data_IF_002216483594
#
_entry.id   IF_002216483594
#
_cell.length_a   1.000
_cell.length_b   1.000
_cell.length_c   1.000
_cell.angle_alpha   90.00
_cell.angle_beta   90.00
_cell.angle_gamma   90.00
#
_symmetry.space_group_name_H-M   'P 1'
#
loop_
_entity.id
_entity.type
_entity.pdbx_description
1 polymer ?
#
# COMPACT_ATOMS: atom_id res chain seq x y z
N UNK A 1 7.05 48.60 12.84
CA UNK A 1 7.07 47.51 12.22
C UNK A 1 5.78 47.20 11.26
N UNK A 2 6.54 46.99 9.96
CA UNK A 2 5.55 47.59 8.77
C UNK A 2 5.23 45.84 8.17
N UNK A 3 3.49 45.76 7.65
CA UNK A 3 3.11 44.48 7.41
C UNK A 3 3.87 43.67 6.55
N UNK A 4 4.37 44.28 5.56
CA UNK A 4 6.23 43.78 4.55
C UNK A 4 6.94 42.87 5.37
N UNK A 5 7.49 43.53 6.63
CA UNK A 5 8.43 42.38 7.58
C UNK A 5 7.71 41.41 8.25
N UNK A 6 6.62 41.94 8.25
CA UNK A 6 5.50 40.43 9.49
C UNK A 6 5.32 39.57 8.31
N UNK A 7 5.46 39.50 7.05
CA UNK A 7 5.52 38.62 5.86
C UNK A 7 6.63 38.14 5.70
N UNK A 8 7.47 38.60 5.57
CA UNK A 8 9.28 38.40 5.20
C UNK A 8 9.67 37.07 6.84
N UNK A 9 8.91 38.02 8.08
CA UNK A 9 9.29 36.68 8.64
C UNK A 9 8.60 35.44 8.92
N UNK A 10 7.50 35.86 9.10
CA UNK A 10 6.84 34.06 8.60
C UNK A 10 7.52 33.62 7.42
N UNK A 11 7.77 34.35 6.08
CA UNK A 11 8.06 33.30 5.26
C UNK A 11 9.77 32.48 5.69
N UNK A 12 10.39 33.56 6.53
CA UNK A 12 11.78 32.41 6.72
C UNK A 12 11.68 31.97 7.74
N UNK A 13 10.63 31.92 8.43
CA UNK A 13 10.54 30.70 9.51
C UNK A 13 9.90 29.55 9.15
N UNK A 14 8.87 29.66 8.36
CA UNK A 14 8.33 28.74 6.91
C UNK A 14 9.81 27.74 6.06
N UNK A 15 10.15 28.67 5.75
CA UNK A 15 11.35 28.16 5.27
C UNK A 15 12.37 27.20 6.10
N UNK A 16 12.89 27.72 7.12
CA UNK A 16 13.20 26.91 7.90
C UNK A 16 12.95 25.64 8.80
N UNK A 17 11.84 25.68 9.12
CA UNK A 17 10.63 24.42 9.41
C UNK A 17 10.12 23.66 8.68
N UNK A 18 10.47 23.83 6.76
CA UNK A 18 11.06 23.29 5.48
C UNK A 18 12.08 22.32 5.26
N UNK A 19 13.40 22.93 5.98
CA UNK A 19 14.72 22.75 5.79
C UNK A 19 14.69 21.62 6.72
N UNK A 20 14.19 21.83 8.83
CA UNK A 20 14.36 20.84 9.66
C UNK A 20 13.28 19.99 9.20
N UNK A 21 12.20 19.50 8.61
CA UNK A 21 11.18 18.80 8.26
C UNK A 21 11.71 17.55 7.22
N UNK A 22 12.50 18.35 5.97
CA UNK A 22 13.52 17.32 5.24
C UNK A 22 14.54 17.03 5.81
N UNK A 23 14.83 17.01 6.74
CA UNK A 23 15.89 16.29 7.55
C UNK A 23 15.44 14.61 7.81
N UNK A 24 13.95 14.58 8.24
CA UNK A 24 13.12 13.65 8.96
C UNK A 24 12.74 13.08 7.52
N UNK A 25 12.38 13.39 6.70
CA UNK A 25 11.10 13.07 5.94
C UNK A 25 12.21 11.99 4.76
N UNK A 26 11.67 10.98 4.46
CA UNK A 26 12.10 10.06 3.62
C UNK A 26 11.88 10.09 2.44
N UNK A 27 12.68 10.11 1.45
CA UNK A 27 12.38 10.23 -0.29
C UNK A 27 11.38 9.79 -0.99
N UNK A 28 10.09 10.32 -0.81
CA UNK A 28 8.92 9.86 -1.41
C UNK A 28 9.42 9.47 -2.82
N UNK A 29 9.89 9.49 -3.75
CA UNK A 29 10.55 9.12 -4.84
C UNK A 29 10.35 7.69 -5.00
N UNK A 30 11.01 7.21 -4.12
CA UNK A 30 11.72 5.94 -4.07
C UNK A 30 11.02 4.62 -3.04
N UNK A 31 10.72 3.66 -3.62
CA UNK A 31 10.33 2.60 -2.89
C UNK A 31 10.67 2.71 -1.84
N UNK A 32 11.78 2.38 -1.62
CA UNK A 32 12.38 2.56 0.20
C UNK A 32 11.64 3.53 1.09
N UNK A 33 11.86 4.79 0.61
CA UNK A 33 11.06 5.66 0.99
C UNK A 33 9.54 5.74 1.36
N UNK A 34 8.75 5.12 0.60
CA UNK A 34 7.27 4.83 0.65
C UNK A 34 7.50 3.54 1.41
N UNK A 35 7.99 3.03 1.63
CA UNK A 35 7.76 1.96 2.55
C UNK A 35 8.17 2.18 4.05
N UNK A 36 8.76 3.39 4.11
CA UNK A 36 9.06 3.53 5.43
C UNK A 36 8.56 4.47 5.99
N UNK A 37 7.96 5.57 5.42
CA UNK A 37 6.49 6.83 5.19
C UNK A 37 5.28 6.30 5.09
N UNK A 38 4.59 5.14 4.82
CA UNK A 38 3.62 4.28 5.08
C UNK A 38 3.85 3.22 6.14
N UNK A 39 4.96 3.19 6.18
CA UNK A 39 5.21 1.53 7.57
C UNK A 39 4.57 0.66 7.24
N UNK A 40 4.78 0.21 5.88
CA UNK A 40 4.61 -1.04 5.36
C UNK A 40 5.65 -2.06 4.91
N UNK A 41 4.88 -3.72 4.91
CA UNK A 41 6.02 -4.34 4.40
C UNK A 41 6.18 -4.15 2.77
N UNK A 42 7.27 -4.67 2.18
CA UNK A 42 7.42 -4.51 0.66
C UNK A 42 6.48 -5.74 0.48
N UNK A 43 6.16 -7.10 0.96
CA UNK A 43 5.15 -7.58 0.16
C UNK A 43 3.80 -6.61 0.07
N UNK A 44 3.41 -5.82 1.14
CA UNK A 44 2.42 -5.24 1.48
C UNK A 44 2.59 -4.16 0.07
N UNK A 45 3.39 -3.29 -0.25
CA UNK A 45 3.91 -2.67 -1.17
C UNK A 45 3.48 -2.66 -2.64
N UNK A 46 4.41 -4.32 -2.95
CA UNK A 46 4.35 -4.62 -4.23
C UNK A 46 2.36 -5.15 -4.31
N UNK A 47 1.79 -5.49 -3.47
CA UNK A 47 0.68 -5.73 -3.29
C UNK A 47 -0.65 -4.19 -4.02
N UNK A 48 0.00 -2.87 -3.30
CA UNK A 48 -0.91 -2.21 -3.42
C UNK A 48 -0.29 -1.73 -5.28
N UNK A 49 0.83 -2.12 -5.59
CA UNK A 49 1.42 -1.72 -7.00
C UNK A 49 0.04 -2.86 -8.28
N UNK A 50 -0.29 -4.45 -7.52
CA UNK A 50 -0.37 -5.03 -7.95
C UNK A 50 -2.16 -4.55 -7.99
N UNK A 51 -2.66 -4.40 -6.88
CA UNK A 51 -4.08 -4.45 -6.44
C UNK A 51 -4.67 -2.98 -7.10
N UNK A 52 -3.82 -2.00 -8.20
CA UNK A 52 -4.16 -0.99 -8.77
C UNK A 52 -4.77 -0.01 -7.55
N UNK A 53 -3.95 -0.05 -6.75
CA UNK A 53 -4.15 1.31 -5.34
C UNK A 53 -2.73 2.17 -5.18
N UNK A 54 -1.95 1.77 -6.07
CA UNK A 54 -0.43 2.50 -6.65
C UNK A 54 -1.20 2.81 -8.29
N UNK A 55 -1.28 3.30 -8.99
CA UNK A 55 -1.58 3.89 -10.23
C UNK A 55 -0.83 4.64 -10.94
N UNK A 56 0.07 3.67 -11.64
CA UNK A 56 0.52 4.51 -12.79
C UNK A 56 0.04 5.67 -13.58
N UNK A 57 0.79 7.16 -14.16
CA UNK A 57 0.15 8.36 -13.83
C UNK A 57 -0.34 8.95 -12.92
N UNK A 58 -1.23 8.34 -12.05
CA UNK A 58 -1.08 9.29 -10.60
C UNK A 58 -0.34 9.16 -9.68
N UNK A 59 0.08 8.08 -8.83
CA UNK A 59 0.76 7.82 -8.03
C UNK A 59 2.58 7.39 -8.17
N UNK A 60 2.50 7.42 -9.29
CA UNK A 60 4.35 7.50 -9.79
C UNK A 60 4.18 7.24 -11.39
N UNK A 61 5.29 7.53 -11.80
CA UNK A 61 5.48 7.59 -13.16
C UNK A 61 6.37 6.54 -13.70
N UNK A 62 6.57 5.56 -14.91
CA UNK A 62 7.97 4.81 -14.95
C UNK A 62 9.15 6.02 -16.07
N UNK A 63 10.11 6.22 -15.04
CA UNK A 63 11.56 6.53 -15.96
C UNK A 63 12.48 5.68 -16.22
N UNK A 64 12.36 5.15 -17.59
CA UNK A 64 12.93 3.70 -17.86
C UNK A 64 12.39 2.80 -17.12
N UNK A 65 12.92 2.35 -16.50
CA UNK A 65 12.86 0.99 -15.89
C UNK A 65 12.77 1.21 -14.45
N UNK A 66 12.63 2.69 -13.90
CA UNK A 66 12.51 2.51 -12.43
C UNK A 66 10.96 3.27 -12.17
N UNK A 67 10.64 3.61 -10.90
CA UNK A 67 9.20 3.68 -10.63
C UNK A 67 9.36 5.27 -9.72
N UNK A 68 9.23 6.39 -10.15
CA UNK A 68 9.43 7.55 -9.64
C UNK A 68 8.23 7.90 -9.14
N UNK A 69 8.04 7.97 -7.46
CA UNK A 69 6.89 7.97 -6.96
C UNK A 69 6.93 9.50 -7.00
N UNK A 70 5.21 10.10 -6.98
CA UNK A 70 4.56 11.46 -6.49
C UNK A 70 4.53 12.09 -5.32
N UNK A 71 5.28 12.40 -4.18
CA UNK A 71 5.37 12.74 -2.65
C UNK A 71 3.90 12.78 -2.60
N UNK A 72 3.11 14.08 -2.98
CA UNK A 72 2.04 14.58 -2.86
C UNK A 72 0.63 13.50 -3.03
N UNK A 73 1.19 12.68 -3.28
CA UNK A 73 -0.04 11.70 -3.82
C UNK A 73 -0.09 10.83 -2.63
N UNK A 74 1.54 10.23 -2.61
CA UNK A 74 1.36 9.52 -1.59
C UNK A 74 1.20 9.84 -0.45
N UNK A 75 1.21 10.96 -0.01
CA UNK A 75 0.73 12.01 1.28
C UNK A 75 -0.59 11.76 1.65
N UNK A 76 -1.44 12.28 0.40
CA UNK A 76 -2.57 11.83 0.42
C UNK A 76 -3.18 10.75 0.83
N UNK A 77 -2.36 9.45 0.05
CA UNK A 77 -2.91 8.57 0.51
C UNK A 77 -2.91 7.67 1.88
N UNK A 78 -1.88 8.88 2.33
CA UNK A 78 -1.52 7.79 3.78
C UNK A 78 -2.61 8.78 5.02
N UNK A 79 -2.78 10.47 4.63
CA UNK A 79 -3.91 10.90 5.53
C UNK A 79 -5.74 10.04 5.11
N UNK A 80 -5.98 9.27 4.13
CA UNK A 80 -7.15 8.74 3.89
C UNK A 80 -7.17 7.46 4.57
N UNK A 81 -5.76 7.47 4.89
CA UNK A 81 -5.37 5.62 5.21
C UNK A 81 -5.74 4.98 4.21
N UNK A 82 -4.65 3.73 4.13
CA UNK A 82 -4.88 2.99 3.07
C UNK A 82 -5.25 1.89 4.22
N UNK A 83 -6.79 1.71 3.38
CA UNK A 83 -7.72 0.69 3.50
C UNK A 83 -7.27 -0.91 3.12
N UNK A 84 -6.22 -1.04 3.44
CA UNK A 84 -5.61 -2.63 2.76
C UNK A 84 -7.03 -3.28 3.06
N UNK A 85 -7.72 -4.02 1.66
CA UNK A 85 -8.69 -5.01 1.77
C UNK A 85 -7.75 -6.27 2.75
N UNK A 86 -7.87 -6.04 3.93
CA UNK A 86 -7.05 -7.50 4.33
C UNK A 86 -8.00 -8.83 4.32
N UNK A 87 -7.82 -9.38 2.83
CA UNK A 87 -8.67 -10.53 2.34
C UNK A 87 -9.00 -11.09 3.71
N UNK A 88 -10.33 -11.20 4.41
CA UNK A 88 -10.56 -12.07 5.20
C UNK A 88 -10.31 -13.46 4.68
N UNK A 89 -9.39 -14.58 5.28
CA UNK A 89 -8.91 -15.06 5.08
C UNK A 89 -10.10 -16.16 5.00
N UNK A 90 -10.92 -16.83 3.85
CA UNK A 90 -11.72 -17.88 4.19
C UNK A 90 -11.22 -19.27 4.81
N UNK A 91 -12.12 -20.02 5.83
CA UNK A 91 -12.05 -21.15 5.92
C UNK A 91 -11.81 -22.11 4.86
N UNK A 92 -11.56 -21.80 3.29
CA UNK A 92 -11.63 -22.20 2.09
C UNK A 92 -10.87 -21.80 1.97
N UNK A 93 -10.03 -21.01 1.99
CA UNK A 93 -8.57 -20.38 1.84
C UNK A 93 -7.30 -21.17 2.07
N UNK A 94 -8.05 -21.69 3.78
CA UNK A 94 -7.35 -21.90 4.74
C UNK A 94 -7.03 -23.36 4.41
N UNK A 95 -7.92 -24.32 4.21
CA UNK A 95 -8.35 -25.72 3.56
C UNK A 95 -7.72 -25.90 2.31
N UNK A 96 -7.52 -24.66 1.00
CA UNK A 96 -6.97 -25.47 -0.12
C UNK A 96 -5.37 -24.84 0.27
N UNK A 97 -5.17 -23.87 0.89
CA UNK A 97 -3.31 -24.07 1.06
C UNK A 97 -2.94 -25.35 2.18
N UNK A 98 -3.82 -25.76 3.30
CA UNK A 98 -2.96 -26.77 3.86
C UNK A 98 -3.32 -28.16 2.74
N UNK A 99 -4.44 -28.23 2.44
CA UNK A 99 -4.55 -29.82 1.22
C UNK A 99 -3.55 -29.90 0.48
N UNK A 100 -2.85 -28.06 -0.62
CA UNK A 100 -1.83 -28.25 -0.96
C UNK A 100 -0.21 -28.24 -0.54
N UNK A 101 -0.49 -27.97 0.35
CA UNK A 101 0.87 -27.96 1.33
C UNK A 101 0.96 -29.30 2.21
N UNK A 102 -0.24 -30.44 2.57
CA UNK A 102 0.12 -31.71 2.85
C UNK A 102 -0.31 -32.94 1.65
N UNK A 103 -0.14 -32.49 0.69
CA UNK A 103 -0.33 -33.61 -0.01
C UNK A 103 -1.80 -34.31 0.13
N UNK A 104 -3.01 -33.86 0.20
CA UNK A 104 -3.99 -34.48 0.30
C UNK A 104 -4.78 -34.08 -1.47
N UNK A 105 -4.70 -35.49 -1.86
CA UNK A 105 -5.53 -35.59 -2.96
C UNK A 105 -6.93 -36.05 -2.48
N UNK A 106 -8.06 -35.17 -3.04
CA UNK A 106 -9.74 -35.54 -2.61
C UNK A 106 -9.63 -36.60 -2.59
N UNK A 107 -10.54 -37.71 -1.82
CA UNK A 107 -10.92 -38.79 -2.13
C UNK A 107 -12.18 -39.25 -3.30
N UNK A 108 -12.04 -39.38 -4.67
CA UNK A 108 -13.29 -39.46 -5.30
C UNK A 108 -14.34 -40.30 -4.65
N UNK A 109 -15.33 -40.02 -4.59
CA UNK A 109 -16.61 -40.78 -4.65
C UNK A 109 -17.32 -40.74 -3.45
N UNK A 110 -18.15 -39.79 -2.76
CA UNK A 110 -19.35 -39.93 -2.35
C UNK A 110 -20.53 -39.42 -2.72
N UNK A 111 -21.58 -39.92 -3.78
CA UNK A 111 -22.67 -40.11 -4.43
C UNK A 111 -23.09 -40.48 -3.49
N UNK A 112 -24.22 -39.61 -2.55
CA UNK A 112 -25.40 -40.34 -1.80
C UNK A 112 -26.27 -39.51 -2.28
N UNK A 113 -27.28 -39.89 -3.18
CA UNK A 113 -28.59 -39.40 -3.48
C UNK A 113 -28.82 -40.90 -3.43
N UNK A 114 -29.33 -41.48 -2.37
CA UNK A 114 -30.45 -42.76 -2.57
C UNK A 114 -31.91 -41.55 -1.90
N UNK A 115 -32.42 -41.46 -3.08
CA UNK A 115 -33.95 -41.28 -3.07
C UNK A 115 -34.49 -42.46 -4.04
N UNK A 116 -34.97 -43.78 -3.73
CA UNK A 116 -35.81 -45.02 -3.48
C UNK A 116 -35.96 -44.99 -2.79
N UNK A 117 -37.33 -45.03 -2.37
CA UNK A 117 -38.51 -44.95 -1.26
C UNK A 117 -39.91 -44.95 -1.68
N UNK A 118 -40.26 -46.08 -2.23
CA UNK A 118 -41.55 -46.80 -2.08
C UNK A 118 -42.88 -46.02 -3.02
#
# INVERSE_FOLDING_TARGET
MYLEEKIDALMAKQTELMEMVQLFLPNLETERGIIHFLEITKNTFNTYISENIFIEGTHYKRVGNRKVFIPDEIIKLKKIGVKGKRKTKTKQDTLDYLNNKLGIIPRAGISSNLKDVS
#
